data_IF_965897167010
#
_entry.id   IF_965897167010
#
_cell.length_a   1.000
_cell.length_b   1.000
_cell.length_c   1.000
_cell.angle_alpha   90.00
_cell.angle_beta   90.00
_cell.angle_gamma   90.00
#
_symmetry.space_group_name_H-M   'P 1'
#
loop_
_entity.id
_entity.type
_entity.pdbx_description
1 polymer ?
#
# COMPACT_ATOMS: atom_id res chain seq x y z
N UNK A 1 -0.31 -2.48 -44.92
CA UNK A 1 -0.88 -3.01 -43.59
C UNK A 1 -0.24 -2.74 -42.25
N UNK A 2 0.23 -3.01 -42.11
CA UNK A 2 1.30 -3.00 -40.64
C UNK A 2 1.17 -1.33 -40.49
N UNK A 3 1.94 -0.52 -41.36
CA UNK A 3 1.86 0.78 -41.32
C UNK A 3 0.76 1.27 -40.62
N UNK A 4 -1.10 1.09 -40.96
CA UNK A 4 -2.04 1.69 -40.98
C UNK A 4 -2.33 1.55 -38.77
N UNK A 5 -1.85 0.04 -38.65
CA UNK A 5 -2.19 -0.33 -37.21
C UNK A 5 -1.05 0.25 -36.41
N UNK A 6 0.16 0.55 -36.93
CA UNK A 6 1.04 2.07 -36.04
C UNK A 6 0.64 3.26 -36.28
N UNK A 7 -0.08 3.55 -37.17
CA UNK A 7 -0.05 5.07 -36.99
C UNK A 7 -1.83 5.15 -36.09
N UNK A 8 -2.86 4.36 -36.62
CA UNK A 8 -4.17 4.22 -35.13
C UNK A 8 -3.13 4.15 -34.05
N UNK A 9 -2.53 2.97 -33.86
CA UNK A 9 -1.85 2.77 -32.33
C UNK A 9 -1.54 4.10 -32.18
N UNK A 10 -0.46 4.63 -32.49
CA UNK A 10 0.58 6.01 -32.49
C UNK A 10 -0.44 7.19 -32.31
N UNK A 11 -1.66 7.32 -32.92
CA UNK A 11 -2.82 8.10 -32.62
C UNK A 11 -3.48 8.06 -31.14
N UNK A 12 -3.81 7.06 -30.96
CA UNK A 12 -4.07 6.55 -29.35
C UNK A 12 -3.19 6.54 -28.31
N UNK A 13 -1.75 6.16 -28.61
CA UNK A 13 -0.74 6.57 -27.82
C UNK A 13 -0.12 7.98 -27.59
N UNK A 14 -0.61 8.88 -28.34
CA UNK A 14 0.13 10.15 -28.51
C UNK A 14 -0.88 11.09 -27.69
N UNK A 15 -2.20 10.79 -27.83
CA UNK A 15 -3.59 11.40 -27.21
C UNK A 15 -2.83 11.21 -26.09
N UNK A 16 -2.75 10.04 -25.94
CA UNK A 16 -2.67 9.76 -23.91
C UNK A 16 -1.23 10.22 -23.72
N UNK A 17 -0.15 10.80 -24.35
CA UNK A 17 1.29 11.13 -23.81
C UNK A 17 1.09 12.79 -23.73
N UNK A 18 0.09 13.31 -24.51
CA UNK A 18 -0.39 14.66 -24.15
C UNK A 18 -1.25 15.58 -23.36
N UNK A 19 -1.61 14.68 -22.32
CA UNK A 19 -2.90 15.45 -21.54
C UNK A 19 -1.78 15.41 -19.76
N UNK A 20 -0.34 16.02 -20.14
CA UNK A 20 -0.21 16.96 -18.80
C UNK A 20 -1.12 17.66 -17.96
N UNK A 21 -2.17 17.77 -18.09
CA UNK A 21 -3.12 18.77 -17.64
C UNK A 21 -3.92 17.90 -16.66
N UNK A 22 -4.45 16.71 -17.55
CA UNK A 22 -4.99 15.85 -16.62
C UNK A 22 -4.05 15.46 -15.41
N UNK A 23 -2.96 14.79 -15.60
CA UNK A 23 -2.02 14.13 -14.75
C UNK A 23 -1.81 15.47 -13.55
N UNK A 24 -1.76 17.03 -13.99
CA UNK A 24 -1.45 17.85 -13.18
C UNK A 24 -3.19 18.34 -12.13
N UNK A 25 -3.87 17.90 -12.95
CA UNK A 25 -4.97 18.23 -12.33
C UNK A 25 -5.73 16.68 -11.01
N UNK A 26 -5.02 15.72 -11.31
CA UNK A 26 -4.89 14.44 -10.92
C UNK A 26 -3.92 14.83 -9.20
N UNK A 27 -3.02 15.35 -9.65
CA UNK A 27 -2.11 15.61 -9.03
C UNK A 27 -2.43 16.79 -7.35
N UNK A 28 -2.89 17.97 -8.28
CA UNK A 28 -3.44 19.20 -7.64
C UNK A 28 -4.68 18.08 -6.77
N UNK A 29 -5.88 17.44 -7.08
CA UNK A 29 -7.27 16.93 -6.27
C UNK A 29 -6.33 15.61 -5.23
N UNK A 30 -5.27 14.96 -5.66
CA UNK A 30 -4.75 14.44 -4.50
C UNK A 30 -4.08 15.17 -3.53
N UNK A 31 -3.01 16.58 -3.70
CA UNK A 31 -2.94 17.30 -2.74
C UNK A 31 -3.92 17.41 -1.82
N UNK A 32 -4.64 18.04 -2.53
CA UNK A 32 -5.90 19.04 -1.73
C UNK A 32 -6.41 18.02 -0.76
N UNK A 33 -6.85 16.73 -1.10
CA UNK A 33 -7.68 15.70 -0.90
C UNK A 33 -6.77 15.23 0.66
N UNK A 34 -5.51 15.15 0.22
CA UNK A 34 -4.33 14.95 1.29
C UNK A 34 -4.37 15.93 2.47
N UNK A 35 -4.66 17.16 2.52
CA UNK A 35 -4.59 18.40 3.62
C UNK A 35 -6.13 17.89 4.23
N UNK A 36 -6.94 17.77 3.48
CA UNK A 36 -8.37 17.28 4.32
C UNK A 36 -8.03 15.90 4.90
N UNK A 37 -7.90 14.90 4.90
CA UNK A 37 -7.00 13.76 4.97
C UNK A 37 -6.54 13.36 6.17
N UNK A 38 -5.35 14.74 6.04
CA UNK A 38 -4.20 14.47 6.92
C UNK A 38 -5.06 15.44 8.51
N UNK A 39 -6.26 16.14 8.16
CA UNK A 39 -6.76 16.67 9.36
C UNK A 39 -7.62 15.83 9.80
N UNK A 40 -8.34 15.19 8.84
CA UNK A 40 -9.34 14.19 9.71
C UNK A 40 -8.94 13.11 10.16
N UNK A 41 -7.48 12.73 9.74
CA UNK A 41 -6.67 11.58 10.50
C UNK A 41 -6.08 11.97 12.34
N UNK A 42 -5.97 13.40 12.07
CA UNK A 42 -5.77 13.80 13.37
C UNK A 42 -6.84 14.27 14.24
N UNK A 43 -7.93 14.62 14.17
CA UNK A 43 -9.36 14.35 14.56
C UNK A 43 -9.65 12.89 15.46
N UNK A 44 -9.24 11.57 14.26
CA UNK A 44 -9.61 10.58 14.96
C UNK A 44 -8.44 9.96 15.66
N UNK A 45 -7.17 10.59 15.66
CA UNK A 45 -5.81 9.81 16.60
C UNK A 45 -6.28 10.44 18.03
N UNK A 46 -6.81 11.96 17.78
CA UNK A 46 -6.81 12.70 19.23
C UNK A 46 -7.58 11.67 20.12
N UNK A 47 -8.96 11.49 19.20
CA UNK A 47 -10.14 10.58 19.94
C UNK A 47 -10.02 9.77 20.28
N UNK A 48 -8.75 8.89 19.28
CA UNK A 48 -8.45 7.41 20.04
C UNK A 48 -7.92 7.13 20.78
N UNK A 49 -6.76 8.05 20.91
CA UNK A 49 -5.67 8.63 22.26
C UNK A 49 -6.87 8.63 23.25
N UNK A 50 -7.28 9.87 23.49
CA UNK A 50 -8.30 10.18 24.81
C UNK A 50 -9.42 9.00 25.33
N UNK A 51 -10.08 8.75 23.94
CA UNK A 51 -11.01 7.94 24.44
C UNK A 51 -10.77 6.08 24.78
N UNK A 52 -9.63 5.81 23.76
CA UNK A 52 -9.27 4.44 24.21
C UNK A 52 -8.47 4.25 25.35
N UNK A 53 -7.29 4.93 24.94
CA UNK A 53 -6.26 5.42 26.36
C UNK A 53 -6.51 5.65 27.19
N UNK A 54 -7.12 6.45 27.28
CA UNK A 54 -7.77 7.39 28.42
C UNK A 54 -6.50 8.51 28.72
N UNK A 55 -5.78 8.55 27.49
CA UNK A 55 -4.49 9.40 27.66
C UNK A 55 -4.96 11.24 27.69
N UNK A 56 -4.30 12.05 28.46
CA UNK A 56 -4.81 13.16 27.91
C UNK A 56 -3.68 14.01 27.08
N UNK A 57 -4.25 14.52 25.88
CA UNK A 57 -3.60 15.27 24.52
C UNK A 57 -3.74 16.49 24.94
N UNK A 58 -2.47 17.28 25.37
CA UNK A 58 -2.58 18.38 25.02
C UNK A 58 -2.13 19.07 23.54
N UNK A 59 -2.30 20.00 23.13
CA UNK A 59 -2.07 19.93 21.75
C UNK A 59 -2.58 21.70 21.35
N UNK A 60 -2.78 22.56 22.40
CA UNK A 60 -3.45 23.81 22.71
C UNK A 60 -2.81 24.73 22.63
N UNK A 61 -1.21 24.52 22.27
CA UNK A 61 0.20 25.84 21.94
C UNK A 61 0.46 25.71 23.93
N UNK A 62 0.09 25.12 24.87
CA UNK A 62 0.40 25.11 26.06
C UNK A 62 1.77 24.91 26.35
N UNK A 63 3.26 25.38 26.65
CA UNK A 63 3.78 24.73 27.03
C UNK A 63 4.33 23.56 28.37
N UNK A 64 4.63 22.80 27.87
CA UNK A 64 4.72 21.42 28.47
C UNK A 64 5.99 21.17 29.27
N UNK A 65 6.59 20.86 30.17
CA UNK A 65 7.94 20.40 30.75
C UNK A 65 8.47 18.86 29.90
N UNK A 66 9.24 18.50 29.62
CA UNK A 66 9.43 17.14 29.17
C UNK A 66 9.86 16.66 31.04
N UNK A 67 9.02 15.49 31.12
CA UNK A 67 9.76 14.50 31.95
C UNK A 67 10.61 13.56 31.40
N UNK A 68 11.91 13.83 31.90
CA UNK A 68 13.09 13.01 31.71
C UNK A 68 12.83 11.83 32.64
N UNK A 69 12.31 11.01 32.09
CA UNK A 69 11.77 9.77 33.55
C UNK A 69 13.47 8.97 32.92
N UNK A 70 14.19 8.91 32.97
CA UNK A 70 15.06 7.92 33.03
C UNK A 70 15.87 7.80 34.56
N UNK A 71 14.91 8.03 35.59
CA UNK A 71 14.49 7.20 36.83
C UNK A 71 13.62 7.42 37.24
N UNK A 72 12.78 6.07 37.81
CA UNK A 72 11.76 6.02 38.72
C UNK A 72 12.63 6.92 40.01
N UNK A 73 11.79 7.78 40.22
CA UNK A 73 11.89 8.38 41.98
C UNK A 73 11.21 7.95 42.60
N UNK A 74 11.73 6.49 43.34
CA UNK A 74 10.83 5.90 44.20
C UNK A 74 10.54 6.46 45.62
N UNK A 75 10.36 7.76 45.33
CA UNK A 75 11.25 8.61 47.09
C UNK A 75 9.56 9.03 46.94
N UNK A 76 8.64 8.68 48.49
CA UNK A 76 7.33 9.40 48.56
C UNK A 76 7.87 10.79 49.28
N UNK A 77 8.36 11.69 48.36
CA UNK A 77 8.47 12.96 48.79
C UNK A 77 6.86 13.57 48.88
N UNK A 78 6.25 14.57 50.22
CA UNK A 78 4.95 15.39 50.34
C UNK A 78 5.53 16.70 49.41
N UNK A 79 4.21 16.97 48.90
CA UNK A 79 4.46 17.91 48.03
C UNK A 79 5.12 19.13 48.29
N UNK A 80 5.77 19.34 49.55
CA UNK A 80 6.31 20.16 50.31
C UNK A 80 7.62 20.05 49.55
N UNK A 81 8.15 18.65 49.91
CA UNK A 81 9.89 18.51 49.81
C UNK A 81 10.03 18.48 48.73
N UNK A 82 9.39 18.23 47.87
CA UNK A 82 9.33 18.07 46.06
C UNK A 82 10.07 19.51 45.20
N UNK A 83 8.46 20.52 46.30
CA UNK A 83 9.15 21.92 45.95
C UNK A 83 10.05 22.58 46.73
N UNK A 84 10.60 22.08 47.64
CA UNK A 84 11.93 22.30 48.01
C UNK A 84 13.15 21.90 47.37
N UNK A 85 13.08 20.35 47.24
CA UNK A 85 14.30 19.93 46.30
C UNK A 85 14.59 20.13 45.01
N UNK A 86 12.92 20.71 44.08
CA UNK A 86 13.15 21.00 43.20
C UNK A 86 13.45 22.83 43.07
N UNK A 87 13.40 23.35 44.25
CA UNK A 87 13.87 24.99 44.56
C UNK A 87 15.67 24.97 44.88
N UNK A 88 16.21 23.54 44.91
CA UNK A 88 17.42 23.91 45.30
C UNK A 88 18.34 23.53 44.30
N UNK A 89 17.56 22.71 43.67
CA UNK A 89 18.28 22.06 42.15
C UNK A 89 18.26 22.88 41.14
N UNK A 90 17.10 24.40 41.72
CA UNK A 90 17.16 25.05 40.23
C UNK A 90 17.95 26.25 40.86
N UNK A 91 18.51 26.47 42.00
CA UNK A 91 19.12 27.58 42.51
C UNK A 91 21.01 27.49 42.53
N UNK A 92 21.15 25.94 42.39
CA UNK A 92 22.59 24.97 42.61
C UNK A 92 22.94 24.37 41.41
N UNK A 93 22.04 24.20 40.48
CA UNK A 93 22.44 24.03 38.76
C UNK A 93 21.90 24.23 37.50
N UNK A 94 22.31 25.87 36.99
CA UNK A 94 21.67 26.27 36.00
C UNK A 94 21.56 25.24 34.54
N UNK A 95 22.68 24.28 34.54
CA UNK A 95 22.16 23.11 33.55
C UNK A 95 21.11 22.41 33.51
N UNK A 96 20.20 22.06 34.37
CA UNK A 96 18.70 21.53 34.60
C UNK A 96 17.79 22.61 34.09
N UNK A 97 18.32 22.79 32.85
CA UNK A 97 17.07 23.66 31.80
C UNK A 97 16.06 22.42 31.56
N UNK A 98 14.99 21.86 32.35
CA UNK A 98 14.09 21.22 31.78
C UNK A 98 13.78 21.93 30.27
N UNK A 99 14.11 21.25 29.58
CA UNK A 99 13.92 21.88 27.99
C UNK A 99 11.85 21.68 27.96
N UNK A 100 11.25 23.07 27.75
CA UNK A 100 10.86 23.33 27.69
C UNK A 100 9.93 23.03 26.40
N UNK A 101 9.49 22.54 25.53
CA UNK A 101 8.64 22.36 24.22
C UNK A 101 7.08 23.32 24.40
N UNK A 102 6.82 23.85 23.31
CA UNK A 102 5.25 24.59 23.06
C UNK A 102 4.57 23.50 22.25
N UNK A 103 3.80 23.01 22.51
CA UNK A 103 2.63 22.16 21.55
C UNK A 103 2.20 22.90 20.13
N UNK A 104 1.60 22.19 19.57
CA UNK A 104 1.28 22.63 18.33
C UNK A 104 0.38 21.50 17.54
N UNK A 105 -1.03 21.62 17.53
CA UNK A 105 -1.78 20.73 17.17
C UNK A 105 -1.43 20.06 15.85
N UNK A 106 -0.51 20.02 14.99
CA UNK A 106 0.07 19.99 13.70
C UNK A 106 1.54 18.94 14.32
N UNK A 107 1.73 19.88 14.50
CA UNK A 107 3.73 19.01 15.01
C UNK A 107 4.15 18.64 16.09
N UNK A 108 3.42 18.80 17.28
CA UNK A 108 3.71 18.53 18.51
C UNK A 108 2.90 18.46 19.51
N UNK A 109 2.62 17.22 19.86
CA UNK A 109 1.47 16.21 20.22
C UNK A 109 2.37 15.61 21.92
N UNK A 110 1.49 16.21 22.74
CA UNK A 110 2.08 15.80 24.43
C UNK A 110 0.87 14.35 24.82
N UNK A 111 0.60 13.78 24.84
CA UNK A 111 0.35 12.62 25.70
C UNK A 111 0.70 11.89 26.77
N UNK A 112 -0.19 12.37 27.81
CA UNK A 112 0.15 11.97 29.17
C UNK A 112 -1.16 10.60 29.84
N UNK A 113 -0.02 9.50 30.16
CA UNK A 113 -0.93 8.59 29.95
C UNK A 113 -1.45 8.34 31.48
N UNK A 114 -1.74 8.18 32.15
CA UNK A 114 -2.29 7.82 33.65
C UNK A 114 -2.41 8.96 35.00
N UNK A 115 -2.74 10.10 34.33
CA UNK A 115 -2.92 11.30 34.68
C UNK A 115 -3.79 11.27 36.37
N UNK A 116 -2.71 12.07 37.11
CA UNK A 116 -3.08 11.26 38.83
C UNK A 116 -2.80 9.93 39.38
N UNK A 117 -1.77 8.95 38.82
CA UNK A 117 -1.02 7.99 39.35
C UNK A 117 0.33 7.93 39.67
N UNK A 118 0.96 7.23 40.67
CA UNK A 118 2.47 7.33 40.49
C UNK A 118 3.36 7.29 39.51
N UNK A 119 2.97 6.78 38.76
CA UNK A 119 3.54 6.57 37.47
C UNK A 119 2.96 7.35 35.76
N UNK A 120 3.13 8.63 36.22
CA UNK A 120 2.80 9.22 34.73
C UNK A 120 3.93 9.42 33.39
N UNK A 121 3.46 8.90 33.00
CA UNK A 121 4.64 8.52 31.64
C UNK A 121 3.27 9.54 30.66
N UNK A 122 4.86 10.75 29.88
CA UNK A 122 4.66 11.61 29.04
C UNK A 122 5.41 11.31 27.83
N UNK A 123 4.47 10.76 26.97
CA UNK A 123 5.28 10.48 25.53
C UNK A 123 4.92 12.25 24.56
N UNK A 124 6.03 12.01 23.64
CA UNK A 124 5.96 13.79 22.74
C UNK A 124 5.86 13.16 21.10
N UNK A 125 4.57 13.10 20.70
CA UNK A 125 4.36 12.36 19.56
C UNK A 125 4.11 13.59 18.32
N UNK A 126 4.88 13.15 16.96
CA UNK A 126 4.94 14.45 16.07
C UNK A 126 3.77 14.00 14.78
N UNK A 127 2.37 13.95 14.78
CA UNK A 127 1.62 13.84 13.85
C UNK A 127 1.45 13.99 12.38
N UNK A 128 2.46 15.07 11.93
CA UNK A 128 2.82 15.41 10.86
C UNK A 128 3.94 14.27 10.34
N UNK A 129 4.56 14.05 10.85
CA UNK A 129 5.68 13.14 10.94
C UNK A 129 4.82 11.88 10.76
N UNK A 130 4.26 11.19 11.83
CA UNK A 130 3.74 9.45 11.75
C UNK A 130 2.35 9.60 10.69
N UNK A 131 1.68 10.77 10.58
CA UNK A 131 0.31 10.53 9.76
C UNK A 131 0.60 10.79 8.14
N UNK A 132 1.16 11.41 7.30
CA UNK A 132 2.07 12.15 6.62
C UNK A 132 1.38 11.12 5.52
N UNK A 133 2.18 9.93 5.33
CA UNK A 133 2.39 8.76 4.45
C UNK A 133 0.99 8.06 4.05
N UNK A 134 0.41 7.65 5.11
CA UNK A 134 -1.11 7.03 4.94
C UNK A 134 -2.11 7.97 4.80
N UNK A 135 -1.98 9.25 5.25
CA UNK A 135 -3.24 10.26 4.67
C UNK A 135 -2.72 10.82 3.02
N UNK A 136 -1.44 10.70 2.99
CA UNK A 136 -1.49 10.30 1.06
C UNK A 136 -1.87 9.44 0.57
N UNK A 137 -2.07 8.35 1.26
CA UNK A 137 -2.26 6.57 0.36
C UNK A 137 -3.91 6.37 0.62
N UNK A 138 -4.22 7.39 1.77
CA UNK A 138 -5.78 7.35 1.65
C UNK A 138 -6.32 8.31 0.60
N UNK A 139 -5.69 9.29 0.42
CA UNK A 139 -6.24 10.28 -0.59
C UNK A 139 -5.58 10.40 -1.99
N UNK A 140 -4.82 9.67 -2.70
CA UNK A 140 -4.30 8.67 -3.79
C UNK A 140 -5.62 8.25 -3.44
N UNK A 141 -5.92 7.01 -3.33
CA UNK A 141 -7.60 6.05 -3.57
C UNK A 141 -8.00 6.78 -3.69
N UNK A 142 -8.33 7.85 -2.93
CA UNK A 142 -9.62 8.78 -3.04
C UNK A 142 -9.87 9.54 -4.06
N UNK A 143 -8.67 9.90 -4.37
CA UNK A 143 -8.46 10.95 -5.85
C UNK A 143 -8.93 9.90 -6.88
N UNK A 144 -8.51 8.84 -7.19
CA UNK A 144 -8.35 7.71 -8.11
C UNK A 144 -9.73 7.47 -8.51
N UNK A 145 -10.47 7.31 -7.12
CA UNK A 145 -12.15 7.05 -7.19
C UNK A 145 -12.74 8.12 -8.14
N UNK A 146 -12.47 9.47 -7.34
CA UNK A 146 -13.50 11.05 -7.99
C UNK A 146 -13.11 10.78 -9.24
N UNK A 147 -11.46 10.70 -9.89
CA UNK A 147 -10.91 10.88 -11.46
C UNK A 147 -11.70 9.75 -12.23
N UNK A 148 -12.60 8.12 -11.76
CA UNK A 148 -13.21 7.44 -12.65
C UNK A 148 -14.30 7.91 -12.92
N UNK A 149 -15.09 8.90 -11.91
CA UNK A 149 -16.37 9.22 -11.79
C UNK A 149 -15.84 10.48 -13.03
N UNK A 150 -15.37 11.49 -13.13
CA UNK A 150 -15.25 12.08 -13.69
C UNK A 150 -15.10 12.26 -15.23
N UNK A 151 -15.90 12.91 -16.16
CA UNK A 151 -15.87 12.79 -17.83
C UNK A 151 -14.97 12.47 -18.27
N UNK A 152 -14.96 12.08 -19.43
CA UNK A 152 -13.74 11.45 -20.33
C UNK A 152 -12.28 12.77 -20.26
N UNK A 153 -12.93 14.27 -20.41
CA UNK A 153 -11.99 15.25 -20.63
C UNK A 153 -11.12 15.77 -19.55
N UNK A 154 -11.75 15.35 -18.43
CA UNK A 154 -11.16 15.78 -17.58
C UNK A 154 -10.47 14.39 -16.15
N UNK A 155 -11.21 13.23 -16.24
CA UNK A 155 -10.71 12.21 -15.62
C UNK A 155 -10.06 11.31 -16.07
N UNK A 156 -8.50 11.68 -15.66
CA UNK A 156 -7.42 10.94 -15.63
C UNK A 156 -7.74 9.47 -15.56
N UNK A 157 -8.20 8.47 -14.60
CA UNK A 157 -8.61 7.76 -14.31
C UNK A 157 -9.82 6.90 -15.32
N UNK A 158 -10.79 7.69 -15.91
CA UNK A 158 -12.01 7.32 -16.89
C UNK A 158 -11.33 7.19 -17.54
N UNK A 159 -10.06 8.36 -18.25
CA UNK A 159 -9.94 8.02 -19.76
C UNK A 159 -8.76 6.11 -19.74
N UNK A 160 -8.33 6.14 -18.35
CA UNK A 160 -7.33 5.12 -18.55
C UNK A 160 -7.81 3.71 -19.14
N UNK A 161 -9.05 3.52 -18.14
CA UNK A 161 -10.16 2.48 -17.88
C UNK A 161 -11.15 2.51 -19.84
N UNK A 162 -10.88 3.61 -20.23
CA UNK A 162 -11.52 3.25 -21.54
C UNK A 162 -10.92 3.13 -22.85
N UNK A 163 -9.35 3.81 -22.33
CA UNK A 163 -8.34 2.85 -23.46
C UNK A 163 -8.31 1.72 -23.20
N UNK A 164 -8.15 1.32 -21.85
CA UNK A 164 -8.13 -0.23 -21.61
C UNK A 164 -9.15 -0.93 -22.04
N UNK A 165 -10.59 -0.61 -22.06
CA UNK A 165 -11.47 -1.44 -22.50
C UNK A 165 -11.42 -1.39 -24.05
N UNK A 166 -11.42 -0.57 -24.42
CA UNK A 166 -10.99 -0.68 -26.82
C UNK A 166 -10.07 -1.35 -26.96
N UNK A 167 -9.33 -1.06 -26.16
CA UNK A 167 -7.87 -2.11 -26.64
C UNK A 167 -7.85 -3.57 -26.10
N UNK A 168 -8.51 -4.36 -25.11
CA UNK A 168 -9.12 -5.50 -24.96
C UNK A 168 -9.95 -5.94 -26.06
N UNK A 169 -11.17 -4.96 -26.41
CA UNK A 169 -12.06 -5.41 -27.38
C UNK A 169 -11.20 -5.88 -28.73
N UNK A 170 -10.56 -4.40 -29.37
CA UNK A 170 -9.67 -4.38 -30.25
C UNK A 170 -8.66 -6.11 -30.77
N UNK A 171 -8.23 -6.37 -29.40
CA UNK A 171 -7.33 -7.60 -28.94
C UNK A 171 -8.47 -8.92 -29.44
N UNK A 172 -9.87 -9.04 -28.83
CA UNK A 172 -10.96 -9.88 -29.08
C UNK A 172 -10.98 -10.25 -30.66
N UNK A 173 -11.39 -8.92 -31.17
CA UNK A 173 -11.97 -8.54 -32.57
C UNK A 173 -10.40 -9.29 -33.30
N UNK A 174 -9.20 -9.06 -33.54
CA UNK A 174 -8.06 -9.47 -34.07
C UNK A 174 -8.08 -11.16 -33.79
N UNK A 175 -8.53 -11.33 -32.78
CA UNK A 175 -7.98 -13.04 -32.52
C UNK A 175 -8.97 -13.60 -33.38
N UNK A 176 -10.50 -13.15 -33.31
CA UNK A 176 -11.79 -13.61 -33.95
C UNK A 176 -11.87 -13.44 -34.94
N UNK A 177 -11.79 -12.55 -35.69
CA UNK A 177 -12.11 -12.04 -37.29
C UNK A 177 -10.26 -12.33 -38.23
N UNK A 178 -9.29 -12.01 -37.28
CA UNK A 178 -8.23 -12.08 -38.34
C UNK A 178 -7.57 -10.54 -38.80
N UNK A 179 -8.70 -9.96 -38.60
CA UNK A 179 -8.58 -8.63 -39.39
C UNK A 179 -9.57 -7.48 -38.37
N UNK A 180 -9.04 -5.99 -38.44
CA UNK A 180 -9.49 -5.10 -37.70
C UNK A 180 -10.45 -4.39 -38.56
N UNK A 181 -12.29 -4.79 -37.91
CA UNK A 181 -13.10 -3.56 -38.39
C UNK A 181 -13.85 -2.71 -37.42
N UNK A 182 -14.27 -1.42 -36.83
CA UNK A 182 -14.78 -1.11 -36.34
C UNK A 182 -16.48 -1.50 -36.19
N UNK A 183 -16.97 -2.11 -36.98
CA UNK A 183 -18.52 -2.78 -37.52
C UNK A 183 -17.67 -3.79 -36.75
N UNK A 184 -16.96 -5.02 -36.87
CA UNK A 184 -17.10 -6.40 -35.81
C UNK A 184 -16.37 -5.85 -34.39
N UNK A 185 -15.91 -4.57 -34.00
CA UNK A 185 -16.01 -4.23 -32.86
C UNK A 185 -17.35 -4.21 -32.10
N UNK A 186 -18.27 -3.34 -32.61
CA UNK A 186 -19.50 -2.81 -32.49
C UNK A 186 -20.12 -4.31 -32.13
N UNK A 187 -19.89 -5.04 -33.26
CA UNK A 187 -20.63 -6.70 -33.09
C UNK A 187 -20.55 -6.97 -31.95
N UNK A 188 -19.00 -7.28 -31.65
CA UNK A 188 -18.32 -8.17 -30.11
C UNK A 188 -19.10 -7.54 -28.79
N UNK A 189 -19.08 -6.20 -28.87
CA UNK A 189 -19.67 -5.10 -27.77
C UNK A 189 -20.71 -6.00 -27.66
N UNK A 190 -21.82 -5.51 -28.45
CA UNK A 190 -23.09 -6.45 -28.27
C UNK A 190 -23.40 -7.30 -27.95
N UNK A 191 -22.78 -8.50 -28.45
CA UNK A 191 -22.39 -9.76 -27.90
C UNK A 191 -22.29 -10.01 -26.53
N UNK A 192 -20.64 -9.40 -25.87
CA UNK A 192 -20.65 -9.22 -24.84
C UNK A 192 -21.15 -8.61 -23.68
N UNK A 193 -22.15 -7.84 -24.08
CA UNK A 193 -23.13 -7.10 -23.51
C UNK A 193 -24.52 -7.82 -22.94
N UNK A 194 -24.77 -8.75 -24.07
CA UNK A 194 -25.90 -9.18 -23.99
C UNK A 194 -26.24 -10.91 -23.84
N UNK A 195 -24.85 -11.21 -23.67
CA UNK A 195 -24.16 -12.67 -22.93
C UNK A 195 -24.53 -12.71 -21.84
N UNK A 196 -25.40 -14.04 -21.75
CA UNK A 196 -25.57 -14.83 -20.16
C UNK A 196 -24.18 -15.29 -19.64
N UNK A 197 -24.00 -15.91 -18.52
CA UNK A 197 -22.91 -17.08 -17.95
C UNK A 197 -22.70 -17.67 -19.30
N UNK A 198 -23.72 -18.31 -19.29
CA UNK A 198 -23.43 -19.47 -20.31
C UNK A 198 -22.59 -19.29 -22.09
N UNK A 199 -23.29 -18.15 -22.63
CA UNK A 199 -22.51 -17.59 -23.88
C UNK A 199 -21.35 -17.36 -23.46
N UNK A 200 -21.02 -16.65 -22.93
CA UNK A 200 -19.42 -16.21 -21.76
C UNK A 200 -19.04 -17.41 -21.79
N UNK A 201 -18.88 -18.57 -21.36
CA UNK A 201 -18.01 -19.95 -21.59
C UNK A 201 -18.27 -20.52 -23.27
N UNK A 202 -19.33 -20.41 -23.93
CA UNK A 202 -19.44 -21.03 -25.06
C UNK A 202 -18.08 -19.89 -25.79
N UNK A 203 -18.33 -18.25 -25.28
CA UNK A 203 -17.11 -17.37 -26.28
C UNK A 203 -15.67 -17.25 -25.60
N UNK A 204 -15.37 -18.23 -24.24
CA UNK A 204 -14.39 -18.05 -23.74
C UNK A 204 -14.21 -19.28 -24.26
N UNK A 205 -14.59 -20.28 -24.43
CA UNK A 205 -14.10 -21.73 -25.00
C UNK A 205 -13.59 -21.09 -27.14
N UNK A 206 -14.45 -20.83 -27.53
CA UNK A 206 -14.41 -20.23 -28.85
C UNK A 206 -13.63 -19.14 -29.32
N UNK A 207 -13.20 -18.38 -28.20
CA UNK A 207 -12.44 -17.55 -29.06
C UNK A 207 -10.89 -17.55 -27.98
N UNK A 208 -10.83 -18.60 -27.35
CA UNK A 208 -9.83 -19.26 -26.73
C UNK A 208 -9.42 -18.19 -25.38
N UNK A 209 -10.40 -17.25 -24.55
CA UNK A 209 -9.78 -16.29 -23.56
C UNK A 209 -10.09 -16.43 -22.44
N UNK A 210 -9.64 -16.94 -21.07
CA UNK A 210 -10.30 -17.06 -19.84
C UNK A 210 -11.27 -16.30 -19.23
N UNK A 211 -12.34 -17.30 -19.07
CA UNK A 211 -13.90 -16.52 -18.90
C UNK A 211 -13.85 -15.54 -17.68
N UNK A 212 -12.38 -15.18 -17.28
CA UNK A 212 -12.89 -14.34 -15.50
C UNK A 212 -12.15 -12.90 -17.10
N UNK A 213 -11.48 -12.79 -17.63
CA UNK A 213 -11.11 -11.89 -18.67
C UNK A 213 -12.40 -11.19 -19.35
N UNK A 214 -13.06 -12.19 -19.82
CA UNK A 214 -13.76 -12.26 -20.65
C UNK A 214 -15.37 -11.37 -19.99
N UNK A 215 -14.97 -11.94 -18.26
CA UNK A 215 -16.62 -11.63 -17.23
C UNK A 215 -15.78 -9.81 -16.98
N UNK A 216 -14.62 -9.63 -16.99
CA UNK A 216 -13.74 -8.33 -16.60
C UNK A 216 -14.73 -7.36 -17.83
N UNK A 217 -14.23 -7.66 -19.10
CA UNK A 217 -14.61 -7.09 -20.32
C UNK A 217 -15.74 -6.43 -20.37
N UNK A 218 -16.63 -7.37 -19.78
CA UNK A 218 -18.36 -7.17 -19.88
C UNK A 218 -18.38 -6.31 -18.60
N UNK A 219 -17.75 -5.89 -17.36
CA UNK A 219 -18.50 -5.29 -16.46
C UNK A 219 -17.75 -4.19 -17.01
N UNK A 220 -17.00 -3.95 -17.69
CA UNK A 220 -16.29 -2.76 -18.15
C UNK A 220 -17.47 -2.28 -19.27
N UNK A 221 -17.43 -3.12 -20.29
CA UNK A 221 -18.56 -2.26 -21.17
C UNK A 221 -19.85 -1.99 -20.94
N UNK A 222 -20.44 -2.97 -19.59
CA UNK A 222 -21.45 -2.25 -18.90
C UNK A 222 -21.31 -1.13 -18.04
N UNK A 223 -20.54 -0.97 -17.22
CA UNK A 223 -20.19 0.35 -16.58
C UNK A 223 -19.95 1.70 -17.66
N UNK A 224 -19.40 1.16 -19.00
CA UNK A 224 -18.77 2.15 -19.96
C UNK A 224 -20.38 2.72 -20.51
N UNK A 225 -21.37 2.08 -20.56
CA UNK A 225 -22.97 2.17 -21.27
C UNK A 225 -23.71 2.79 -19.97
N UNK A 226 -23.61 2.41 -18.81
CA UNK A 226 -24.29 2.80 -18.27
C UNK A 226 -24.42 4.25 -17.97
N UNK A 227 -25.46 4.57 -17.53
CA UNK A 227 -26.14 6.20 -16.74
C UNK A 227 -24.92 6.76 -15.67
N UNK A 228 -24.89 7.83 -15.51
CA UNK A 228 -23.92 8.38 -14.15
C UNK A 228 -24.06 7.66 -13.04
N UNK A 229 -25.47 7.25 -12.51
CA UNK A 229 -25.60 7.25 -10.86
C UNK A 229 -25.20 5.48 -10.87
N UNK A 230 -25.27 4.50 -11.61
CA UNK A 230 -24.94 3.34 -11.63
C UNK A 230 -23.16 3.46 -11.72
N UNK A 231 -22.89 4.06 -12.46
CA UNK A 231 -21.33 4.19 -12.43
C UNK A 231 -20.78 4.30 -11.28
N UNK A 232 -21.34 5.84 -10.25
CA UNK A 232 -21.24 6.30 -8.95
C UNK A 232 -21.45 4.82 -7.80
N UNK A 233 -22.45 4.35 -8.06
CA UNK A 233 -22.50 2.80 -7.06
C UNK A 233 -21.16 1.41 -7.35
N UNK A 234 -20.68 1.71 -8.52
CA UNK A 234 -20.24 0.14 -8.89
C UNK A 234 -18.73 1.24 -9.81
N UNK A 235 -17.96 1.97 -8.79
CA UNK A 235 -17.06 2.45 -9.68
C UNK A 235 -15.40 1.32 -10.08
N UNK A 236 -15.67 0.44 -8.74
CA UNK A 236 -14.83 -0.87 -8.88
C UNK A 236 -14.91 -2.14 -10.43
N UNK A 237 -16.55 -1.72 -11.04
CA UNK A 237 -16.36 -2.62 -11.90
C UNK A 237 -15.83 -2.06 -13.06
N UNK A 238 -15.63 -1.16 -13.52
CA UNK A 238 -15.31 -0.78 -14.46
C UNK A 238 -13.62 -0.34 -13.94
N UNK A 239 -13.43 0.01 -12.88
CA UNK A 239 -11.61 -0.23 -12.76
C UNK A 239 -11.18 -1.21 -12.56
N UNK A 240 -11.94 -2.59 -12.64
CA UNK A 240 -10.90 -3.53 -12.58
C UNK A 240 -10.57 -3.60 -13.54
N UNK A 241 -10.96 -3.65 -14.79
CA UNK A 241 -10.21 -3.97 -16.37
C UNK A 241 -9.09 -3.37 -16.57
N UNK A 242 -8.75 -1.81 -15.74
CA UNK A 242 -6.82 -1.40 -15.94
C UNK A 242 -6.34 -1.83 -14.61
N UNK A 243 -7.01 -2.38 -13.32
CA UNK A 243 -6.47 -2.43 -12.24
C UNK A 243 -6.15 -4.10 -12.62
N UNK A 244 -6.32 -4.97 -12.61
CA UNK A 244 -6.36 -6.62 -13.48
C UNK A 244 -5.31 -6.43 -14.38
N UNK A 245 -5.63 -6.31 -15.61
CA UNK A 245 -5.10 -6.66 -16.87
C UNK A 245 -3.81 -5.72 -17.22
N UNK A 246 -3.73 -4.50 -16.53
CA UNK A 246 -2.57 -3.74 -16.80
C UNK A 246 -1.59 -3.41 -15.16
N UNK A 247 -2.37 -2.80 -14.53
CA UNK A 247 -1.80 -2.44 -13.36
C UNK A 247 -0.90 -3.01 -12.48
N UNK A 248 -1.37 -4.86 -12.39
CA UNK A 248 -0.77 -5.40 -11.53
C UNK A 248 0.18 -5.99 -12.39
N UNK A 249 0.08 -6.73 -13.84
CA UNK A 249 0.72 -6.91 -14.54
C UNK A 249 1.94 -6.02 -14.54
N UNK A 250 2.18 -5.12 -15.02
CA UNK A 250 3.53 -3.57 -14.96
C UNK A 250 3.79 -3.45 -13.66
N UNK A 251 3.17 -3.68 -12.77
CA UNK A 251 3.99 -3.15 -11.10
C UNK A 251 3.86 -3.62 -9.96
N UNK A 252 3.66 -4.95 -10.13
CA UNK A 252 3.50 -6.11 -9.10
C UNK A 252 4.83 -6.21 -8.71
N UNK A 253 5.65 -6.46 -9.29
CA UNK A 253 7.04 -6.21 -8.58
C UNK A 253 7.47 -5.28 -8.06
N UNK A 254 7.34 -4.19 -9.05
CA UNK A 254 8.00 -3.18 -7.99
C UNK A 254 6.61 -2.93 -6.59
N UNK A 255 6.03 -3.09 -6.31
CA UNK A 255 4.63 -3.07 -5.57
C UNK A 255 5.75 -4.00 -4.05
N UNK A 256 5.91 -5.30 -4.57
CA UNK A 256 6.75 -6.20 -3.75
C UNK A 256 7.49 -5.74 -3.26
N UNK A 257 8.75 -5.50 -4.39
CA UNK A 257 10.21 -4.35 -3.93
C UNK A 257 10.05 -3.62 -2.75
N UNK A 258 9.02 -2.12 -3.04
CA UNK A 258 8.43 -1.30 -2.35
C UNK A 258 8.46 -2.32 -0.59
N UNK A 259 7.53 -3.10 -0.58
CA UNK A 259 7.20 -3.73 0.15
C UNK A 259 8.03 -4.03 1.08
N UNK A 260 9.36 -5.00 0.81
CA UNK A 260 11.08 -5.62 1.59
C UNK A 260 11.76 -4.71 1.62
N UNK A 261 11.45 -3.47 0.90
CA UNK A 261 12.18 -1.93 1.22
C UNK A 261 11.45 -1.40 2.83
N UNK A 262 10.25 -1.51 2.86
CA UNK A 262 9.84 -1.02 4.06
C UNK A 262 10.08 -1.98 4.91
N UNK A 263 9.85 -3.26 4.78
CA UNK A 263 10.42 -3.97 5.85
C UNK A 263 11.59 -3.81 6.68
N UNK A 264 12.49 -3.44 5.68
CA UNK A 264 14.40 -3.28 6.08
C UNK A 264 14.21 -2.03 6.61
N UNK A 265 13.14 -1.12 6.43
CA UNK A 265 13.01 0.21 7.62
C UNK A 265 12.68 -0.19 8.34
N UNK A 266 11.61 -0.90 9.01
CA UNK A 266 11.30 -0.99 10.37
C UNK A 266 11.93 -2.00 10.91
N UNK A 267 13.22 -2.95 10.68
CA UNK A 267 13.79 -3.56 10.98
C UNK A 267 15.32 -2.86 11.92
N UNK A 268 15.70 -1.90 10.56
CA UNK A 268 16.12 -0.88 11.26
C UNK A 268 15.93 0.15 12.25
N UNK A 269 14.75 0.43 12.25
CA UNK A 269 14.06 1.77 12.82
C UNK A 269 14.10 0.76 14.39
N UNK A 270 13.71 -0.25 14.35
CA UNK A 270 13.15 -1.67 15.55
C UNK A 270 14.95 -1.29 16.46
N UNK A 271 15.97 -1.84 15.48
CA UNK A 271 17.30 -2.10 15.97
C UNK A 271 17.99 -1.12 16.33
N UNK A 272 17.95 0.43 15.69
CA UNK A 272 18.18 1.35 16.25
C UNK A 272 17.67 1.98 17.89
N UNK A 273 16.29 1.39 18.07
CA UNK A 273 15.55 1.42 19.72
C UNK A 273 16.17 0.45 20.43
N UNK A 274 16.64 -0.89 20.24
CA UNK A 274 17.11 -1.45 20.91
C UNK A 274 18.59 -1.52 21.45
N UNK A 275 19.29 -0.75 20.39
CA UNK A 275 20.88 0.03 20.53
C UNK A 275 20.65 1.01 21.83
N UNK A 276 19.20 1.77 21.94
CA UNK A 276 18.94 2.84 23.03
C UNK A 276 19.33 4.43 21.92
N UNK A 277 19.53 4.44 21.24
CA UNK A 277 19.69 5.40 20.48
C UNK A 277 18.34 6.53 19.92
N UNK A 278 17.25 5.58 20.40
CA UNK A 278 16.48 6.74 20.09
C UNK A 278 15.48 6.46 21.34
N UNK A 279 15.77 7.77 22.11
CA UNK A 279 14.95 7.29 23.89
C UNK A 279 13.15 7.32 23.55
N UNK A 280 12.92 6.96 24.74
CA UNK A 280 11.13 6.15 25.04
C UNK A 280 10.47 6.64 24.82
N UNK A 281 10.89 8.29 25.41
CA UNK A 281 9.96 9.78 25.59
C UNK A 281 9.45 9.88 24.10
N UNK A 282 10.26 9.70 22.77
CA UNK A 282 9.84 10.30 21.56
C UNK A 282 9.98 9.05 20.76
N UNK A 283 8.64 8.45 20.56
CA UNK A 283 8.01 7.50 19.88
C UNK A 283 8.03 7.51 18.62
N UNK A 284 8.01 8.83 18.04
CA UNK A 284 7.64 9.20 16.80
C UNK A 284 8.38 8.65 15.42
N UNK A 285 10.00 8.23 15.62
CA UNK A 285 9.98 7.58 14.50
C UNK A 285 9.57 6.29 14.70
N UNK A 286 9.50 5.28 15.36
CA UNK A 286 8.78 4.36 15.65
C UNK A 286 7.43 3.97 14.91
N UNK A 287 6.45 5.01 15.63
CA UNK A 287 4.93 5.20 14.74
C UNK A 287 5.29 5.51 13.24
N UNK A 288 6.10 6.27 12.97
CA UNK A 288 6.52 6.45 11.39
C UNK A 288 6.95 5.28 10.68
N UNK A 289 7.91 4.67 11.07
CA UNK A 289 8.27 3.15 10.44
C UNK A 289 7.22 2.60 10.36
N UNK A 290 6.04 1.99 11.55
CA UNK A 290 5.41 1.03 11.49
C UNK A 290 3.79 1.81 10.30
N UNK A 291 3.93 3.11 10.23
CA UNK A 291 2.80 3.61 9.67
C UNK A 291 3.07 3.18 8.16
N UNK A 292 4.42 3.67 7.89
CA UNK A 292 5.08 3.63 6.59
C UNK A 292 4.59 2.19 6.19
N UNK A 293 5.30 0.82 6.62
CA UNK A 293 5.50 -0.66 6.74
C UNK A 293 3.44 -1.17 6.89
N UNK A 294 2.72 -0.61 7.27
CA UNK A 294 1.21 -0.59 7.03
C UNK A 294 0.62 -0.07 5.97
N UNK A 295 1.10 1.18 5.48
CA UNK A 295 0.51 1.68 4.23
C UNK A 295 0.72 0.38 2.81
N UNK A 296 2.54 -0.06 2.82
CA UNK A 296 3.16 -0.66 2.43
C UNK A 296 2.41 -2.02 1.95
N UNK A 297 1.86 -2.71 3.04
CA UNK A 297 1.62 -4.14 2.95
C UNK A 297 0.19 -3.51 2.60
N UNK A 298 -0.55 -3.01 2.76
CA UNK A 298 -1.82 -2.42 2.56
C UNK A 298 -2.12 -2.27 1.13
N UNK A 299 -1.31 -1.34 0.33
CA UNK A 299 -1.11 -1.38 -0.91
C UNK A 299 -0.70 -2.88 -1.95
N UNK A 300 -0.11 -3.36 -0.89
CA UNK A 300 0.56 -5.04 -1.60
C UNK A 300 -1.05 -5.57 -1.74
N UNK A 301 -1.42 -5.81 -0.55
CA UNK A 301 -2.76 -6.41 -0.46
C UNK A 301 -3.82 -6.51 -1.18
N UNK A 302 -4.10 -4.92 -1.50
CA UNK A 302 -4.71 -4.29 -2.19
C UNK A 302 -4.49 -4.51 -3.77
N UNK A 303 -3.07 -5.01 -4.09
CA UNK A 303 -2.49 -5.00 -5.82
C UNK A 303 -2.64 -6.76 -5.74
N UNK A 304 -2.66 -7.35 -4.60
CA UNK A 304 -3.29 -8.92 -4.49
C UNK A 304 -4.53 -9.36 -5.28
N UNK A 305 -5.07 -8.42 -4.49
CA UNK A 305 -6.86 -8.68 -4.92
C UNK A 305 -7.61 -8.26 -6.16
N UNK A 306 -6.65 -7.60 -7.11
CA UNK A 306 -6.71 -7.40 -8.25
C UNK A 306 -5.90 -8.45 -8.90
N UNK A 307 -4.93 -9.13 -8.61
CA UNK A 307 -4.31 -9.68 -9.67
C UNK A 307 -4.71 -10.94 -10.39
N UNK A 308 -4.15 -11.23 -11.43
CA UNK A 308 -5.06 -12.60 -11.97
C UNK A 308 -4.38 -13.70 -11.12
N UNK A 309 -5.10 -14.74 -10.84
CA UNK A 309 -4.75 -15.44 -10.26
C UNK A 309 -3.68 -16.40 -11.00
N UNK A 310 -2.59 -16.74 -10.92
CA UNK A 310 -1.55 -17.81 -11.45
C UNK A 310 -2.50 -18.45 -11.77
N UNK A 311 -2.33 -18.73 -13.47
CA UNK A 311 -2.72 -19.85 -14.20
C UNK A 311 -1.63 -20.42 -13.70
N UNK A 312 -1.38 -21.55 -12.53
CA UNK A 312 0.16 -21.94 -12.48
C UNK A 312 0.30 -23.22 -14.30
N UNK A 313 0.14 -22.18 -14.67
CA UNK A 313 1.31 -23.18 -16.09
C UNK A 313 1.80 -23.50 -15.16
N UNK A 314 2.41 -25.31 -15.66
CA UNK A 314 2.86 -26.12 -15.22
C UNK A 314 4.61 -26.30 -15.20
N UNK A 315 5.37 -24.83 -14.76
CA UNK A 315 6.50 -24.35 -14.93
C UNK A 315 7.15 -24.55 -13.95
N UNK A 316 6.65 -24.56 -12.20
CA UNK A 316 6.96 -24.58 -11.19
C UNK A 316 7.45 -26.17 -10.93
N UNK A 317 6.42 -27.23 -11.39
CA UNK A 317 6.60 -28.73 -10.91
C UNK A 317 7.86 -29.02 -11.78
N UNK A 318 8.47 -28.20 -12.59
CA UNK A 318 10.19 -28.66 -13.13
C UNK A 318 11.15 -28.02 -11.87
N UNK A 319 11.02 -27.30 -11.61
CA UNK A 319 12.41 -26.71 -10.29
C UNK A 319 12.18 -27.62 -9.07
N UNK A 320 10.91 -27.75 -8.95
CA UNK A 320 10.64 -28.63 -7.52
C UNK A 320 11.41 -30.03 -8.22
N UNK A 321 11.04 -30.56 -9.26
CA UNK A 321 11.44 -31.99 -9.29
C UNK A 321 13.06 -32.02 -9.78
N UNK A 322 13.32 -30.98 -10.68
CA UNK A 322 14.96 -30.94 -10.01
C UNK A 322 15.52 -30.77 -8.83
N UNK A 323 15.30 -30.15 -8.07
CA UNK A 323 15.15 -29.83 -6.64
C UNK A 323 15.62 -31.30 -5.79
N UNK A 324 14.56 -31.91 -6.11
CA UNK A 324 14.17 -33.40 -5.26
C UNK A 324 15.30 -34.30 -6.10
N UNK A 325 15.12 -34.61 -7.32
CA UNK A 325 15.86 -35.21 -7.94
C UNK A 325 17.41 -34.81 -7.65
N UNK A 326 18.06 -33.66 -7.42
CA UNK A 326 18.90 -33.49 -6.81
C UNK A 326 19.35 -33.70 -5.01
N UNK A 327 18.50 -33.74 -4.70
CA UNK A 327 18.36 -34.43 -3.04
C UNK A 327 18.33 -35.86 -2.89
N UNK A 328 17.46 -36.53 -3.84
CA UNK A 328 17.21 -38.37 -3.96
C UNK A 328 19.14 -38.39 -4.65
N UNK A 329 19.77 -37.93 -5.79
CA UNK A 329 20.99 -38.06 -5.91
C UNK A 329 22.12 -37.87 -4.85
N UNK A 330 21.60 -36.98 -3.73
CA UNK A 330 22.33 -37.00 -2.81
C UNK A 330 22.43 -38.29 -1.85
N UNK A 331 21.22 -38.66 -1.91
CA UNK A 331 21.48 -39.77 -0.97
C UNK A 331 22.05 -41.13 -1.35
N UNK A 332 22.01 -41.64 -2.92
CA UNK A 332 22.97 -42.73 -3.68
C UNK A 332 24.05 -42.10 -3.07
N UNK A 333 25.10 -41.28 -2.84
CA UNK A 333 25.82 -40.85 -2.64
C UNK A 333 26.08 -41.25 -1.09
N UNK A 334 25.34 -41.40 -0.36
CA UNK A 334 25.58 -42.05 1.55
C UNK A 334 26.15 -43.90 1.12
N UNK A 335 25.52 -44.48 0.37
CA UNK A 335 26.03 -45.85 0.09
C UNK A 335 27.28 -45.48 -0.71
N UNK A 336 27.59 -45.07 -1.54
CA UNK A 336 29.28 -44.95 -1.70
C UNK A 336 30.40 -44.88 -0.58
N UNK A 337 29.75 -43.61 0.29
CA UNK A 337 30.40 -43.30 1.32
C UNK A 337 30.22 -44.66 2.13
N UNK A 338 29.10 -45.01 2.82
CA UNK A 338 29.37 -46.40 3.60
C UNK A 338 30.38 -47.17 3.01
N UNK A 339 30.29 -47.69 1.26
CA UNK A 339 31.19 -48.69 0.53
C UNK A 339 32.64 -48.37 1.41
N UNK A 340 33.04 -47.01 0.74
CA UNK A 340 34.37 -46.58 0.82
C UNK A 340 35.27 -46.54 2.13
N UNK A 341 33.66 -46.20 3.21
CA UNK A 341 34.12 -46.55 4.91
C UNK A 341 34.45 -47.63 5.51
N UNK A 342 33.74 -48.97 4.68
CA UNK A 342 33.89 -49.92 4.69
C UNK A 342 35.38 -50.83 4.75
N UNK A 343 35.85 -50.14 3.15
CA UNK A 343 36.62 -50.59 2.57
C UNK A 343 38.16 -50.22 3.54
N UNK A 344 37.69 -48.61 3.75
CA UNK A 344 39.15 -48.37 4.77
C UNK A 344 39.45 -49.00 5.81
N UNK A 345 38.10 -49.24 6.49
CA UNK A 345 37.86 -50.54 8.33
C UNK A 345 38.28 -51.43 7.70
N UNK A 346 38.25 -52.60 6.63
CA UNK A 346 38.98 -53.52 5.82
C UNK A 346 40.20 -53.63 5.62
N UNK A 347 40.95 -52.61 4.92
CA UNK A 347 42.07 -51.75 4.48
C UNK A 347 43.18 -52.13 6.48
N UNK A 348 42.50 -51.66 7.29
CA UNK A 348 43.28 -51.51 8.44
C UNK A 348 43.27 -52.96 9.26
N UNK A 349 43.09 -54.02 9.00
CA UNK A 349 43.75 -55.49 9.64
C UNK A 349 44.73 -56.08 9.16
#
# INVERSE_FOLDING_TARGET
MRKNTEEIRREFYELSEKNKGQFVLIIGLTLVISVFTFFALLAITEFTMQSFLMAEVSNDGTPRTALISDEPDHDFYTEREKWQKDMDNIMNNPKSSRKVFATNYVTNWVIDLSVGTPSEIRFWVNPLFSLIIPAMLISAIIAVLISSLMPLNIGFMRRLIERETVYYIDKICYKVHTYYSPEKNHEIEKQLINADIHDLHTFAKDWGIPIDELKIIRHALIWRMSSVLYRFIHPLKGMNIYLRLYFTEKYGNAILGLVYMGAAILIIVIGLRGLKFIPATHPSPIIFSLAVEFTLLFTYAFTLIFAKPEQIDETYESDDRATQQSLLSNIDNSRDIENLLRAFIKSNK
#
